data_IF_761886351759
#
_entry.id   IF_761886351759
#
_cell.length_a   1.000
_cell.length_b   1.000
_cell.length_c   1.000
_cell.angle_alpha   90.00
_cell.angle_beta   90.00
_cell.angle_gamma   90.00
#
_symmetry.space_group_name_H-M   'P 1'
#
loop_
_entity.id
_entity.type
_entity.pdbx_description
1 polymer ?
#
# COMPACT_ATOMS: atom_id res chain seq x y z
N UNK A 1 -11.53 9.49 -36.76
CA UNK A 1 -11.59 8.16 -35.76
C UNK A 1 -10.22 8.51 -35.29
N UNK A 2 -9.24 8.87 -35.41
CA UNK A 2 -7.66 8.68 -34.57
C UNK A 2 -8.15 10.12 -33.61
N UNK A 3 -8.60 11.08 -33.98
CA UNK A 3 -8.66 11.99 -32.92
C UNK A 3 -9.33 11.79 -31.65
N UNK A 4 -10.66 10.58 -31.60
CA UNK A 4 -11.37 10.15 -30.88
C UNK A 4 -10.66 9.07 -29.99
N UNK A 5 -9.60 8.65 -30.62
CA UNK A 5 -8.93 7.06 -29.50
C UNK A 5 -7.92 8.02 -28.98
N UNK A 6 -7.40 8.89 -29.63
CA UNK A 6 -6.36 9.54 -28.57
C UNK A 6 -6.98 10.46 -27.47
N UNK A 7 -7.96 10.70 -27.75
CA UNK A 7 -9.39 11.52 -26.57
C UNK A 7 -9.44 10.37 -25.62
N UNK A 8 -9.60 9.08 -26.07
CA UNK A 8 -9.69 8.28 -25.12
C UNK A 8 -8.89 7.78 -24.32
N UNK A 9 -7.72 7.50 -25.00
CA UNK A 9 -6.94 6.80 -24.68
C UNK A 9 -5.86 8.31 -23.53
N UNK A 10 -5.70 9.56 -23.95
CA UNK A 10 -5.64 10.79 -22.66
C UNK A 10 -6.37 10.56 -21.99
N UNK A 11 -7.71 10.34 -21.62
CA UNK A 11 -8.44 9.87 -20.96
C UNK A 11 -8.62 8.93 -19.64
N UNK A 12 -8.10 7.87 -20.14
CA UNK A 12 -7.96 6.49 -19.59
C UNK A 12 -6.23 6.67 -18.86
N UNK A 13 -5.18 7.50 -19.49
CA UNK A 13 -4.22 7.62 -18.76
C UNK A 13 -3.97 8.50 -17.25
N UNK A 14 -5.45 9.48 -17.75
CA UNK A 14 -5.35 10.59 -16.39
C UNK A 14 -6.10 10.19 -15.78
N UNK A 15 -7.04 9.21 -15.91
CA UNK A 15 -7.75 8.63 -14.66
C UNK A 15 -7.17 7.76 -13.52
N UNK A 16 -5.98 7.01 -13.99
CA UNK A 16 -5.32 6.13 -13.54
C UNK A 16 -4.21 6.67 -12.74
N UNK A 17 -3.79 8.46 -12.74
CA UNK A 17 -2.88 8.76 -12.20
C UNK A 17 -3.04 9.43 -11.34
N UNK A 18 -4.83 9.80 -10.86
CA UNK A 18 -5.25 10.14 -9.45
C UNK A 18 -5.65 9.81 -8.30
N UNK A 19 -5.67 7.94 -8.47
CA UNK A 19 -5.90 7.01 -7.46
C UNK A 19 -4.65 7.18 -6.22
N UNK A 20 -4.58 8.55 -5.24
CA UNK A 20 -4.11 8.60 -4.05
C UNK A 20 -4.31 7.78 -3.00
N UNK A 21 -2.96 6.86 -2.58
CA UNK A 21 -3.13 6.06 -1.96
C UNK A 21 -3.64 6.84 -0.47
N UNK A 22 -4.47 5.85 0.28
CA UNK A 22 -4.93 6.50 1.59
C UNK A 22 -3.51 7.02 2.71
N UNK A 23 -3.24 8.41 2.76
CA UNK A 23 -1.85 8.40 3.48
C UNK A 23 -1.97 8.33 4.84
N UNK A 24 -1.54 6.99 5.15
CA UNK A 24 -1.27 6.26 6.81
C UNK A 24 -0.10 6.81 6.96
N UNK A 25 1.35 7.78 6.18
CA UNK A 25 2.47 8.16 6.57
C UNK A 25 2.43 9.56 6.48
N UNK A 26 1.87 10.79 7.05
CA UNK A 26 1.96 12.11 7.32
C UNK A 26 3.24 12.82 6.68
N UNK A 27 3.25 13.54 5.41
CA UNK A 27 4.29 14.28 4.98
C UNK A 27 5.03 13.18 4.80
N UNK A 28 5.15 11.76 4.50
CA UNK A 28 6.49 11.07 3.82
C UNK A 28 6.69 11.40 2.60
N UNK A 29 7.26 10.57 2.12
CA UNK A 29 7.69 9.88 0.49
C UNK A 29 7.62 8.57 0.11
N UNK A 30 7.53 7.99 -1.04
CA UNK A 30 7.04 6.78 -1.61
C UNK A 30 8.67 6.09 -1.24
N UNK A 31 8.89 5.03 -0.59
CA UNK A 31 9.90 4.34 -0.22
C UNK A 31 10.41 3.69 -1.57
N UNK A 32 11.64 3.17 -1.79
CA UNK A 32 12.26 2.88 -2.97
C UNK A 32 11.84 1.45 -3.00
N UNK A 33 12.48 0.56 -4.15
CA UNK A 33 12.16 -0.80 -4.10
C UNK A 33 12.82 -1.50 -3.12
N UNK A 34 12.46 -1.99 -1.96
CA UNK A 34 13.16 -2.66 -1.29
C UNK A 34 13.91 -2.03 -0.46
N UNK A 35 13.65 -0.88 0.20
CA UNK A 35 14.52 0.37 1.32
C UNK A 35 14.57 -0.38 2.16
N UNK A 36 13.59 -0.57 2.69
CA UNK A 36 13.37 -1.35 3.86
C UNK A 36 12.60 -2.92 4.03
N UNK A 37 13.54 -3.94 3.68
CA UNK A 37 13.35 -5.07 3.22
C UNK A 37 12.56 -6.27 4.63
N UNK A 38 12.96 -5.44 6.08
CA UNK A 38 12.27 -6.16 7.10
C UNK A 38 10.91 -4.89 7.38
N UNK A 39 10.18 -4.50 6.23
CA UNK A 39 9.42 -3.86 6.37
C UNK A 39 7.92 -4.97 6.25
N UNK A 40 7.31 -5.45 6.82
CA UNK A 40 5.77 -6.09 7.10
C UNK A 40 5.03 -5.54 6.91
N UNK A 41 3.36 -5.76 5.86
CA UNK A 41 2.13 -5.44 6.07
C UNK A 41 0.91 -6.80 7.13
N UNK A 42 0.88 -6.40 7.91
CA UNK A 42 -0.22 -7.54 8.61
C UNK A 42 -1.68 -7.72 8.25
N UNK A 43 -2.28 -8.38 7.99
CA UNK A 43 -3.38 -8.55 8.06
C UNK A 43 -4.46 -9.56 8.80
N UNK A 44 -4.90 -8.65 9.63
CA UNK A 44 -5.42 -9.69 11.06
C UNK A 44 -7.32 -9.72 10.76
N UNK A 45 -7.32 -11.07 11.04
CA UNK A 45 -8.96 -11.36 11.43
C UNK A 45 -9.36 -11.63 12.32
N UNK A 46 -10.60 -10.90 12.78
CA UNK A 46 -11.43 -11.21 14.18
C UNK A 46 -12.76 -11.21 13.81
N UNK A 47 -13.13 -12.46 14.32
CA UNK A 47 -14.67 -12.80 14.36
C UNK A 47 -15.32 -11.72 13.98
N UNK A 48 -15.18 -11.29 12.31
CA UNK A 48 -15.94 -10.87 11.29
C UNK A 48 -15.63 -9.38 11.18
N UNK A 49 -14.50 -9.14 11.51
CA UNK A 49 -13.18 -7.87 10.69
C UNK A 49 -12.09 -8.05 10.84
N UNK A 50 -11.91 -7.44 10.07
CA UNK A 50 -10.80 -7.38 9.05
C UNK A 50 -9.67 -5.80 9.50
N UNK A 51 -9.04 -6.18 10.05
CA UNK A 51 -8.04 -4.70 10.35
C UNK A 51 -6.45 -5.02 9.92
N UNK A 52 -5.39 -4.21 9.71
CA UNK A 52 -3.99 -3.92 9.52
C UNK A 52 -3.43 -3.39 10.31
N UNK A 53 -1.97 -3.76 10.16
CA UNK A 53 -0.95 -2.77 10.93
C UNK A 53 0.04 -3.03 10.30
N UNK A 54 1.27 -2.49 10.57
CA UNK A 54 2.93 -2.57 10.33
C UNK A 54 3.65 -3.56 11.36
N UNK A 55 4.39 -4.32 11.19
CA UNK A 55 5.50 -4.89 11.39
C UNK A 55 6.80 -5.18 10.25
N UNK A 56 7.99 -5.70 11.41
CA UNK A 56 9.11 -6.09 10.64
C UNK A 56 10.12 -8.00 11.46
N UNK A 57 10.73 -7.75 10.32
CA UNK A 57 11.00 -9.30 10.06
C UNK A 57 12.20 -9.35 11.00
N UNK A 58 12.10 -9.73 11.96
CA UNK A 58 13.30 -10.05 13.10
C UNK A 58 14.25 -11.35 12.96
N UNK A 59 13.52 -12.28 12.16
CA UNK A 59 14.48 -13.40 11.28
C UNK A 59 13.43 -14.29 10.72
N UNK A 60 14.20 -15.24 9.91
CA UNK A 60 13.67 -16.03 9.34
C UNK A 60 12.40 -17.02 9.74
N UNK A 61 11.61 -16.78 11.27
CA UNK A 61 10.89 -17.43 11.78
C UNK A 61 10.22 -16.62 12.38
N UNK A 62 10.37 -15.02 13.14
CA UNK A 62 10.12 -14.20 13.59
C UNK A 62 9.80 -12.71 12.80
N UNK A 63 8.60 -12.21 13.70
CA UNK A 63 8.02 -11.02 13.10
C UNK A 63 7.59 -10.36 14.16
N UNK A 64 7.93 -8.88 14.71
CA UNK A 64 7.80 -8.18 15.62
C UNK A 64 6.44 -7.28 15.12
N UNK A 65 6.00 -7.09 15.74
CA UNK A 65 4.58 -5.74 15.88
C UNK A 65 3.76 -5.80 17.29
N UNK A 66 2.99 -4.13 17.17
CA UNK A 66 2.67 -3.53 18.32
C UNK A 66 2.00 -4.78 19.26
N UNK A 67 1.34 -4.57 20.69
CA UNK A 67 1.14 -5.46 21.24
C UNK A 67 -0.94 -5.33 20.86
N UNK A 68 -1.29 -4.02 20.57
CA UNK A 68 -1.91 -3.75 20.39
C UNK A 68 -3.28 -3.81 19.03
N UNK A 69 -2.36 -4.47 18.21
CA UNK A 69 -2.48 -4.84 17.14
C UNK A 69 -3.68 -6.56 16.89
N UNK A 70 -3.35 -7.08 18.17
CA UNK A 70 -3.88 -8.63 18.17
C UNK A 70 -5.00 -8.64 18.74
#
# INVERSE_FOLDING_TARGET
MERIIIAALLTIFVCCSTASPDEHIVSGSDAGQCEFPHMAYLTIKMRGSETFCGASLLSDKWVLTAAHCL
#
